data_IF_773564979204
#
_entry.id   IF_773564979204
#
_cell.length_a   1.000
_cell.length_b   1.000
_cell.length_c   1.000
_cell.angle_alpha   90.00
_cell.angle_beta   90.00
_cell.angle_gamma   90.00
#
_symmetry.space_group_name_H-M   'P 1'
#
loop_
_entity.id
_entity.type
_entity.pdbx_description
1 polymer ?
#
# COMPACT_ATOMS: atom_id res chain seq x y z
N UNK A 1 15.39 -15.20 37.54
CA UNK A 1 16.28 -14.14 38.23
C UNK A 1 16.42 -12.91 37.09
N UNK A 2 16.24 -12.01 37.35
CA UNK A 2 16.20 -10.59 36.69
C UNK A 2 16.98 -9.58 37.18
N UNK A 3 18.01 -9.43 35.68
CA UNK A 3 18.89 -8.61 35.79
C UNK A 3 18.00 -7.11 35.16
N UNK A 4 18.17 -6.13 36.44
CA UNK A 4 17.84 -4.64 35.60
C UNK A 4 19.24 -3.60 35.61
N UNK A 5 18.89 -3.19 34.84
CA UNK A 5 20.41 -2.17 34.20
C UNK A 5 19.72 -1.00 34.24
N UNK A 6 20.09 -0.22 35.15
CA UNK A 6 19.29 1.63 35.60
C UNK A 6 19.75 2.08 34.50
N UNK A 7 21.55 2.11 33.85
CA UNK A 7 21.76 3.47 32.50
C UNK A 7 22.34 1.91 32.46
N UNK A 8 23.51 2.68 31.13
CA UNK A 8 24.31 2.37 30.68
C UNK A 8 25.42 3.53 30.32
N UNK A 9 26.68 4.15 30.24
CA UNK A 9 27.13 5.06 30.06
C UNK A 9 28.56 4.56 29.32
N UNK A 10 28.45 4.75 27.96
CA UNK A 10 30.30 4.68 27.20
C UNK A 10 30.72 5.77 27.29
N UNK A 11 31.73 6.09 27.50
CA UNK A 11 32.68 7.04 27.50
C UNK A 11 33.88 6.73 25.78
N UNK A 12 33.79 8.05 25.26
CA UNK A 12 35.16 7.36 23.84
C UNK A 12 35.98 7.98 24.50
N UNK A 13 36.98 7.32 24.66
CA UNK A 13 38.47 7.66 24.95
C UNK A 13 38.22 8.69 23.37
N UNK A 14 39.17 10.02 23.52
CA UNK A 14 39.48 10.89 22.51
C UNK A 14 40.76 11.42 22.73
N UNK A 15 41.97 10.96 23.35
CA UNK A 15 43.12 11.26 23.96
C UNK A 15 43.82 10.95 22.24
N UNK A 16 45.21 11.58 22.23
CA UNK A 16 45.95 11.17 21.40
C UNK A 16 47.46 10.71 21.15
N UNK A 17 47.29 9.98 22.79
CA UNK A 17 48.85 9.17 23.19
C UNK A 17 48.17 7.95 22.84
N UNK A 18 47.22 7.54 22.01
CA UNK A 18 47.13 5.98 21.75
C UNK A 18 47.67 5.95 20.01
N UNK A 19 47.63 4.27 20.08
CA UNK A 19 48.40 4.35 18.79
C UNK A 19 46.39 4.23 17.57
N UNK A 20 47.27 4.18 16.30
CA UNK A 20 46.42 5.11 15.10
C UNK A 20 45.47 3.91 14.97
N UNK A 21 45.46 2.68 15.27
CA UNK A 21 43.95 1.72 15.22
C UNK A 21 43.43 1.66 16.16
N UNK A 22 43.46 2.40 17.37
CA UNK A 22 42.92 2.49 19.01
C UNK A 22 41.89 3.21 19.07
N UNK A 23 41.88 4.47 18.12
CA UNK A 23 41.07 5.69 17.85
C UNK A 23 39.71 5.49 17.82
N UNK A 24 38.58 5.42 18.76
CA UNK A 24 37.26 5.81 18.80
C UNK A 24 37.08 6.54 17.83
N UNK A 25 36.28 6.09 16.50
CA UNK A 25 35.71 7.30 15.50
C UNK A 25 34.69 7.74 15.41
N UNK A 26 34.59 9.41 15.74
CA UNK A 26 33.04 10.00 16.24
C UNK A 26 32.61 10.20 14.82
N UNK A 27 31.37 9.72 14.85
CA UNK A 27 30.74 10.12 13.89
C UNK A 27 29.53 8.94 13.45
N UNK A 28 28.84 9.15 12.15
CA UNK A 28 28.48 7.71 11.28
C UNK A 28 29.43 7.77 10.17
N UNK A 29 29.11 6.20 10.05
CA UNK A 29 29.88 5.70 9.21
C UNK A 29 31.69 5.93 8.47
N UNK A 30 31.95 6.03 10.06
CA UNK A 30 33.02 6.44 9.82
C UNK A 30 34.40 4.96 8.72
N UNK A 31 35.30 5.49 7.95
CA UNK A 31 35.77 4.93 7.02
C UNK A 31 36.61 3.88 7.35
N UNK A 32 37.03 3.64 8.16
CA UNK A 32 38.09 2.55 9.61
C UNK A 32 37.04 1.49 9.52
N UNK A 33 35.92 1.50 9.60
CA UNK A 33 34.53 0.59 10.32
C UNK A 33 33.67 -0.02 9.31
N UNK A 34 33.47 -1.68 9.35
CA UNK A 34 32.45 -2.02 8.58
C UNK A 34 31.27 -0.87 8.24
N UNK A 35 31.14 -1.02 6.99
CA UNK A 35 29.53 -0.04 7.08
C UNK A 35 28.46 -0.73 7.40
N UNK A 36 27.39 -0.12 7.05
CA UNK A 36 25.65 -0.89 8.23
C UNK A 36 25.17 -1.76 6.98
N UNK A 37 25.92 -1.40 5.50
CA UNK A 37 25.63 -2.49 4.50
C UNK A 37 25.83 -3.94 4.52
N UNK A 38 28.03 -4.00 5.22
CA UNK A 38 28.39 -4.82 5.30
C UNK A 38 28.16 -6.03 6.14
N UNK A 39 27.54 -5.47 7.86
CA UNK A 39 26.82 -6.04 8.92
C UNK A 39 25.95 -6.67 8.98
N UNK A 40 24.94 -5.91 8.03
CA UNK A 40 23.76 -6.52 7.75
C UNK A 40 23.85 -7.57 6.86
N UNK A 41 24.89 -7.90 6.29
CA UNK A 41 25.25 -8.99 4.97
C UNK A 41 25.85 -10.50 5.72
N UNK A 42 26.07 -9.87 6.68
CA UNK A 42 27.33 -10.51 7.40
C UNK A 42 26.94 -10.77 9.20
N UNK A 43 25.50 -10.67 8.99
CA UNK A 43 24.86 -11.12 10.41
C UNK A 43 25.25 -12.35 11.40
N UNK A 44 25.29 -13.82 10.09
CA UNK A 44 25.53 -14.55 10.80
C UNK A 44 26.81 -14.65 11.59
N UNK A 45 27.34 -14.16 11.38
CA UNK A 45 28.99 -13.70 11.97
C UNK A 45 28.72 -13.85 13.67
N UNK A 46 27.71 -12.72 13.83
CA UNK A 46 27.48 -12.19 14.99
C UNK A 46 26.16 -12.58 15.78
N UNK A 47 25.56 -13.65 15.12
CA UNK A 47 24.75 -14.03 15.72
C UNK A 47 24.85 -15.39 15.96
N UNK A 48 24.25 -16.07 16.86
CA UNK A 48 24.56 -17.91 17.19
C UNK A 48 23.01 -18.19 17.62
N UNK A 49 22.59 -19.68 18.08
CA UNK A 49 21.38 -20.32 18.47
C UNK A 49 21.29 -19.42 19.67
N UNK A 50 21.65 -19.24 20.50
CA UNK A 50 21.66 -18.63 21.99
C UNK A 50 21.67 -16.74 21.94
N UNK A 51 22.34 -16.12 20.65
CA UNK A 51 21.96 -15.30 20.80
C UNK A 51 21.79 -14.21 19.49
N UNK A 52 20.40 -14.43 19.34
CA UNK A 52 19.87 -13.74 17.85
C UNK A 52 20.17 -12.28 17.85
N UNK A 53 20.53 -11.85 16.46
CA UNK A 53 20.16 -10.69 16.20
C UNK A 53 18.98 -10.14 16.60
N UNK A 54 18.80 -8.67 17.26
CA UNK A 54 17.07 -8.33 17.61
C UNK A 54 17.00 -6.80 16.74
N UNK A 55 15.72 -6.23 16.35
CA UNK A 55 15.60 -5.14 15.53
C UNK A 55 14.87 -4.46 17.31
N UNK A 56 15.80 -3.21 17.32
CA UNK A 56 15.48 -2.33 18.29
C UNK A 56 14.56 -1.57 17.91
N UNK A 57 13.05 -2.25 18.72
CA UNK A 57 11.71 -1.56 18.58
C UNK A 57 11.97 -0.33 19.58
N UNK A 58 11.92 1.17 19.22
CA UNK A 58 12.02 2.16 20.27
C UNK A 58 12.88 2.38 21.54
N UNK A 59 12.34 2.60 22.52
CA UNK A 59 13.25 2.98 23.80
C UNK A 59 14.25 3.95 23.85
N UNK A 60 14.01 5.19 22.31
CA UNK A 60 14.78 6.31 22.22
C UNK A 60 14.16 7.02 23.42
N UNK A 61 15.35 8.00 23.66
CA UNK A 61 14.23 9.06 24.52
C UNK A 61 13.48 10.21 24.24
N UNK A 62 12.48 10.71 24.38
CA UNK A 62 11.33 11.77 24.12
C UNK A 62 11.10 12.50 25.19
N UNK A 63 10.40 13.60 24.76
CA UNK A 63 9.91 14.79 25.38
C UNK A 63 8.26 14.78 24.68
N UNK A 64 7.89 14.69 23.81
CA UNK A 64 6.73 14.50 22.82
C UNK A 64 6.60 13.35 22.53
N UNK A 65 5.21 13.09 21.55
CA UNK A 65 4.95 12.58 20.74
C UNK A 65 5.21 12.42 19.53
N UNK A 66 5.95 13.40 19.28
CA UNK A 66 6.63 13.59 17.89
C UNK A 66 8.19 13.55 17.72
N UNK A 67 8.47 13.24 18.69
CA UNK A 67 9.67 12.89 18.67
C UNK A 67 10.05 11.14 17.90
N UNK A 68 8.83 10.72 18.22
CA UNK A 68 8.69 9.14 18.10
C UNK A 68 7.68 8.64 16.48
N UNK A 69 7.89 9.48 15.81
CA UNK A 69 6.38 10.06 14.59
C UNK A 69 7.56 10.70 13.36
N UNK A 70 7.40 9.83 11.89
CA UNK A 70 7.73 10.34 10.84
C UNK A 70 7.63 11.20 10.52
N UNK A 71 8.13 12.54 10.41
CA UNK A 71 8.45 13.89 10.38
C UNK A 71 7.82 14.63 11.86
N UNK A 72 7.25 14.29 12.51
CA UNK A 72 7.26 14.96 13.59
C UNK A 72 6.59 16.41 13.67
N UNK A 73 6.64 17.33 14.33
CA UNK A 73 6.41 18.55 14.03
C UNK A 73 6.49 19.39 13.27
N UNK A 74 7.59 18.92 11.88
CA UNK A 74 8.03 19.38 10.81
C UNK A 74 7.76 19.20 9.74
N UNK A 75 6.52 18.12 9.76
CA UNK A 75 6.39 17.41 8.56
C UNK A 75 4.54 18.08 8.34
N UNK A 76 3.82 18.41 7.51
CA UNK A 76 2.87 18.56 6.68
C UNK A 76 1.63 17.44 7.33
N UNK A 77 2.28 16.26 6.90
CA UNK A 77 1.59 15.27 7.44
C UNK A 77 2.14 14.42 7.96
N UNK A 78 2.07 14.19 9.55
CA UNK A 78 3.18 13.60 10.40
C UNK A 78 2.37 12.05 10.26
N UNK A 79 3.08 10.74 9.93
CA UNK A 79 2.84 9.52 10.18
C UNK A 79 3.02 9.57 11.40
N UNK A 80 1.88 8.89 12.15
CA UNK A 80 2.20 8.40 13.72
C UNK A 80 2.79 7.14 13.63
N UNK A 81 3.79 6.72 13.99
CA UNK A 81 4.57 5.57 14.17
C UNK A 81 4.67 4.97 15.65
N UNK A 82 5.06 5.97 16.01
CA UNK A 82 5.38 6.00 17.81
C UNK A 82 4.69 6.45 18.79
N UNK A 83 4.53 6.33 19.83
CA UNK A 83 4.41 7.17 21.18
C UNK A 83 5.32 7.26 22.10
N UNK A 84 5.94 8.78 22.76
CA UNK A 84 6.47 8.70 23.93
C UNK A 84 5.59 8.25 25.60
N UNK A 85 6.21 7.04 26.26
CA UNK A 85 5.52 7.12 27.22
C UNK A 85 6.70 6.72 28.19
N UNK A 86 6.71 7.29 29.27
CA UNK A 86 7.80 7.45 30.41
C UNK A 86 9.21 7.80 30.18
N UNK A 87 9.15 8.96 29.04
CA UNK A 87 10.00 9.53 28.39
C UNK A 87 10.90 8.38 27.13
N UNK A 88 10.38 7.36 27.45
CA UNK A 88 10.81 6.65 25.82
C UNK A 88 9.86 6.51 24.80
N UNK A 89 10.25 5.87 23.65
CA UNK A 89 9.30 5.67 22.73
C UNK A 89 8.72 4.59 22.55
N UNK A 90 7.34 4.24 22.33
CA UNK A 90 7.13 3.26 22.62
C UNK A 90 6.26 2.62 21.17
N UNK A 91 6.74 1.51 19.92
CA UNK A 91 5.95 1.64 18.95
C UNK A 91 4.53 1.28 18.50
N UNK A 92 3.84 2.08 17.92
CA UNK A 92 2.59 2.28 17.79
C UNK A 92 1.96 0.59 17.13
N UNK A 93 2.56 -0.03 16.22
CA UNK A 93 2.91 -1.48 15.37
C UNK A 93 4.24 -2.04 15.15
N UNK A 94 3.87 -3.30 15.21
CA UNK A 94 5.26 -3.99 14.80
C UNK A 94 5.82 -3.85 13.74
N UNK A 95 5.18 -3.05 12.43
CA UNK A 95 5.55 -2.97 11.21
C UNK A 95 6.21 -1.52 11.46
N UNK A 96 6.87 -0.99 12.80
CA UNK A 96 7.43 -0.02 12.93
C UNK A 96 9.16 -0.17 13.84
N UNK A 97 10.30 0.54 13.27
CA UNK A 97 11.01 -0.30 14.41
C UNK A 97 12.10 0.97 14.85
N UNK A 98 13.45 0.79 14.64
CA UNK A 98 14.64 1.47 15.25
C UNK A 98 14.08 2.21 16.66
N UNK A 99 14.75 2.94 16.97
CA UNK A 99 14.65 3.41 18.27
C UNK A 99 13.53 4.65 18.67
N UNK A 100 13.39 5.14 17.50
CA UNK A 100 12.37 6.23 17.45
C UNK A 100 11.35 5.53 17.02
N UNK A 101 11.12 4.71 16.42
CA UNK A 101 10.11 4.18 15.55
C UNK A 101 9.65 5.02 14.44
N UNK A 102 10.55 5.18 13.74
CA UNK A 102 10.98 5.78 11.85
C UNK A 102 11.24 5.02 11.39
N UNK A 103 11.84 3.80 11.12
CA UNK A 103 12.26 2.62 10.40
C UNK A 103 11.19 1.80 10.14
N UNK A 104 10.64 1.82 8.67
CA UNK A 104 9.55 1.11 8.46
C UNK A 104 9.97 -1.01 8.62
N UNK A 105 9.83 -1.86 9.38
CA UNK A 105 10.17 -2.54 8.84
C UNK A 105 9.46 -3.81 8.37
N UNK A 106 9.85 -4.64 7.09
CA UNK A 106 9.62 -5.58 6.32
C UNK A 106 9.28 -6.79 7.46
N UNK A 107 8.43 -7.34 7.82
CA UNK A 107 8.27 -8.50 8.57
C UNK A 107 8.52 -9.92 7.57
N UNK A 108 10.35 -9.69 7.64
CA UNK A 108 10.83 -10.89 7.06
C UNK A 108 10.76 -12.20 8.26
N UNK A 109 9.28 -12.20 8.93
CA UNK A 109 9.17 -13.45 9.93
C UNK A 109 8.80 -14.63 9.11
N UNK A 110 8.70 -15.95 8.91
CA UNK A 110 8.30 -17.05 8.79
C UNK A 110 7.04 -17.36 9.12
N UNK A 111 6.18 -16.32 9.93
CA UNK A 111 5.06 -16.59 10.45
C UNK A 111 4.41 -15.18 10.58
N UNK A 112 3.99 -14.44 9.07
CA UNK A 112 3.11 -13.87 8.41
C UNK A 112 2.47 -12.70 9.10
N UNK A 113 2.90 -11.76 10.01
CA UNK A 113 2.37 -11.33 11.00
C UNK A 113 2.63 -9.89 10.97
N UNK A 114 3.51 -9.27 10.55
CA UNK A 114 4.62 -7.89 10.89
C UNK A 114 4.51 -7.69 8.98
N UNK A 115 3.96 -7.29 8.34
CA UNK A 115 3.92 -6.90 6.41
C UNK A 115 3.11 -5.66 6.43
N UNK A 116 3.67 -4.14 6.20
CA UNK A 116 3.61 -3.53 6.34
C UNK A 116 1.93 -3.47 5.12
N UNK A 117 0.76 -3.36 5.47
CA UNK A 117 0.14 -2.80 4.82
C UNK A 117 -1.52 -3.31 5.83
N UNK A 118 -2.75 -3.12 5.02
CA UNK A 118 -4.26 -3.39 5.83
C UNK A 118 -3.76 -5.42 6.16
N UNK A 119 -4.47 -5.81 7.29
CA UNK A 119 -3.89 -6.91 7.82
C UNK A 119 -4.81 -7.61 6.61
N UNK A 120 -4.27 -8.69 6.57
CA UNK A 120 -4.08 -10.04 5.45
C UNK A 120 -5.48 -10.40 4.74
N UNK A 121 -6.46 -10.47 5.60
CA UNK A 121 -7.84 -11.00 5.93
C UNK A 121 -8.40 -10.11 5.89
N UNK A 122 -8.30 -8.42 5.94
CA UNK A 122 -9.08 -7.32 5.65
C UNK A 122 -9.18 -7.06 3.80
N UNK A 123 -7.45 -7.28 3.13
CA UNK A 123 -7.44 -7.28 2.26
C UNK A 123 -8.34 -8.38 0.98
N UNK A 124 -8.10 -9.48 1.45
CA UNK A 124 -8.52 -10.98 1.24
C UNK A 124 -10.33 -10.73 1.09
N UNK A 125 -11.00 -9.98 2.10
CA UNK A 125 -12.44 -9.88 2.33
C UNK A 125 -12.53 -8.73 1.09
N UNK A 126 -12.14 -7.51 0.74
CA UNK A 126 -12.30 -6.62 -0.09
C UNK A 126 -12.28 -7.37 -1.33
N UNK A 127 -11.36 -7.87 -1.83
CA UNK A 127 -11.20 -8.88 -3.36
C UNK A 127 -12.25 -10.01 -3.30
N UNK A 128 -12.33 -10.22 -2.60
CA UNK A 128 -13.72 -11.41 -2.62
C UNK A 128 -15.08 -10.66 -2.95
N UNK A 129 -15.32 -9.35 -2.40
CA UNK A 129 -16.56 -8.53 -2.82
C UNK A 129 -16.13 -8.45 -3.97
N UNK A 130 -15.21 -7.63 -4.29
CA UNK A 130 -15.31 -7.28 -5.93
C UNK A 130 -15.85 -8.49 -6.94
N UNK A 131 -14.86 -9.44 -6.89
CA UNK A 131 -14.99 -10.66 -7.41
C UNK A 131 -16.12 -11.44 -7.29
N UNK A 132 -17.40 -10.66 -6.71
CA UNK A 132 -18.76 -11.61 -6.29
C UNK A 132 -19.79 -10.27 -6.95
N UNK A 133 -19.24 -9.27 -6.58
CA UNK A 133 -19.77 -7.86 -7.82
C UNK A 133 -19.88 -8.12 -8.93
N UNK A 134 -18.55 -7.99 -9.23
CA UNK A 134 -17.90 -8.49 -11.08
C UNK A 134 -18.76 -9.53 -11.58
N UNK A 135 -18.79 -10.37 -10.75
CA UNK A 135 -19.56 -12.00 -11.92
C UNK A 135 -21.19 -11.49 -11.66
N UNK A 136 -21.61 -11.40 -10.25
CA UNK A 136 -23.07 -10.64 -10.62
C UNK A 136 -23.34 -9.80 -12.51
N UNK A 137 -22.74 -9.06 -11.82
CA UNK A 137 -22.27 -7.84 -13.01
C UNK A 137 -22.44 -8.16 -14.24
N UNK A 138 -21.46 -9.31 -14.81
CA UNK A 138 -21.38 -9.93 -16.49
C UNK A 138 -22.60 -10.68 -15.88
N UNK A 139 -23.02 -11.53 -15.34
CA UNK A 139 -24.07 -12.23 -15.24
C UNK A 139 -25.26 -11.78 -15.62
N UNK A 140 -25.52 -10.48 -14.95
CA UNK A 140 -27.08 -9.63 -15.34
C UNK A 140 -26.83 -8.81 -16.32
N UNK A 141 -25.55 -8.70 -17.07
CA UNK A 141 -25.37 -7.92 -18.36
C UNK A 141 -25.89 -8.73 -19.22
N UNK A 142 -25.47 -10.21 -19.18
CA UNK A 142 -25.87 -11.28 -20.64
C UNK A 142 -27.08 -11.69 -20.47
N UNK A 143 -27.87 -11.95 -19.32
CA UNK A 143 -29.42 -12.15 -19.45
C UNK A 143 -29.45 -10.83 -19.99
N UNK A 144 -29.40 -9.69 -19.45
CA UNK A 144 -30.50 -8.12 -20.69
C UNK A 144 -29.93 -8.55 -21.65
N UNK A 145 -28.66 -8.91 -22.41
CA UNK A 145 -28.00 -8.87 -23.64
C UNK A 145 -29.49 -9.90 -24.59
N UNK A 146 -29.67 -11.33 -23.86
CA UNK A 146 -30.03 -12.16 -24.51
C UNK A 146 -31.35 -11.66 -24.24
N UNK A 147 -32.47 -11.13 -23.19
CA UNK A 147 -33.58 -11.07 -23.57
C UNK A 147 -33.58 -9.68 -24.34
N UNK A 148 -32.81 -9.08 -24.93
CA UNK A 148 -32.94 -7.89 -25.75
C UNK A 148 -32.70 -7.87 -27.12
N UNK A 149 -31.84 -9.82 -27.49
CA UNK A 149 -31.80 -10.15 -28.52
C UNK A 149 -33.18 -10.78 -29.04
N UNK A 150 -34.35 -11.34 -27.71
CA UNK A 150 -34.96 -12.17 -28.48
C UNK A 150 -35.78 -11.05 -27.96
N UNK A 151 -36.04 -9.78 -28.05
CA UNK A 151 -37.04 -9.03 -28.04
C UNK A 151 -37.00 -8.56 -29.59
N UNK A 152 -35.67 -8.40 -29.74
CA UNK A 152 -35.51 -7.95 -31.01
C UNK A 152 -35.85 -8.43 -32.57
N UNK A 153 -36.01 -9.98 -32.37
CA UNK A 153 -36.03 -11.15 -32.96
C UNK A 153 -37.39 -11.20 -33.14
N UNK A 154 -38.21 -11.19 -31.78
CA UNK A 154 -39.67 -11.00 -31.83
C UNK A 154 -40.73 -9.95 -32.98
N UNK A 155 -39.32 -8.84 -32.32
CA UNK A 155 -40.00 -7.56 -33.07
C UNK A 155 -39.99 -7.68 -34.83
N UNK A 156 -39.04 -8.47 -35.36
CA UNK A 156 -38.52 -8.75 -36.44
C UNK A 156 -39.00 -9.93 -37.43
N UNK A 157 -40.05 -10.36 -36.61
CA UNK A 157 -41.01 -11.59 -36.53
C UNK A 157 -43.01 -11.51 -36.62
N UNK A 158 -43.07 -9.85 -36.70
CA UNK A 158 -43.95 -8.91 -37.13
C UNK A 158 -44.10 -8.82 -38.53
N UNK A 159 -44.76 -9.55 -39.13
CA UNK A 159 -44.77 -8.95 -40.54
C UNK A 159 -44.79 -7.45 -41.00
N UNK A 160 -43.93 -6.65 -41.35
CA UNK A 160 -44.83 -5.51 -41.82
C UNK A 160 -45.83 -5.50 -42.75
N UNK A 161 -47.12 -5.06 -42.30
CA UNK A 161 -48.73 -4.77 -42.84
C UNK A 161 -47.96 -3.97 -44.31
N UNK A 162 -48.56 -4.61 -44.95
CA UNK A 162 -48.41 -3.83 -46.47
C UNK A 162 -49.61 -3.33 -46.36
N UNK A 163 -49.49 -1.46 -46.53
CA UNK A 163 -50.57 -1.07 -46.79
C UNK A 163 -51.22 -1.21 -48.30
N UNK A 164 -51.97 -1.70 -47.97
CA UNK A 164 -52.62 -2.21 -49.23
C UNK A 164 -53.72 -0.90 -50.43
N UNK A 165 -53.20 -0.60 -51.25
CA UNK A 165 -54.04 0.60 -51.87
C UNK A 165 -54.12 -0.05 -53.09
N UNK A 166 -55.70 0.02 -53.19
CA UNK A 166 -56.33 -0.25 -54.11
C UNK A 166 -56.21 1.03 -55.69
N UNK A 167 -56.81 0.28 -56.94
CA UNK A 167 -56.29 1.08 -58.08
C UNK A 167 -56.98 2.11 -58.52
N UNK A 168 -56.52 2.85 -59.24
CA UNK A 168 -57.21 3.95 -60.00
C UNK A 168 -58.12 3.00 -61.66
N UNK A 169 -58.88 3.87 -62.44
CA UNK A 169 -58.37 5.03 -63.20
C UNK A 169 -59.55 6.09 -63.16
N UNK A 170 -59.95 7.21 -64.06
CA UNK A 170 -59.09 7.40 -65.41
C UNK A 170 -59.21 9.01 -66.07
N UNK A 171 -58.62 9.21 -66.87
CA UNK A 171 -58.97 10.44 -67.18
C UNK A 171 -59.77 12.02 -67.12
N UNK A 172 -59.25 13.38 -67.13
CA UNK A 172 -59.04 13.84 -68.71
C UNK A 172 -58.59 15.25 -68.39
N UNK A 173 -57.66 15.49 -68.91
CA UNK A 173 -56.99 17.07 -69.86
C UNK A 173 -56.73 18.02 -68.51
N UNK A 174 -56.26 19.19 -68.63
CA UNK A 174 -55.68 19.91 -69.49
C UNK A 174 -54.33 21.29 -69.09
N UNK A 175 -53.47 21.34 -70.05
CA UNK A 175 -52.57 22.44 -69.80
C UNK A 175 -51.79 22.34 -68.71
N UNK A 176 -50.52 22.97 -69.36
CA UNK A 176 -49.38 23.60 -69.10
C UNK A 176 -49.32 24.78 -68.03
N UNK A 177 -47.93 25.10 -67.26
CA UNK A 177 -47.14 26.23 -67.40
C UNK A 177 -45.72 26.22 -66.72
N UNK A 178 -44.81 26.80 -67.94
CA UNK A 178 -43.36 26.67 -67.71
C UNK A 178 -42.59 27.73 -67.35
N UNK A 179 -41.87 27.53 -65.57
CA UNK A 179 -40.78 28.59 -65.68
C UNK A 179 -40.26 27.85 -64.40
N UNK A 180 -38.37 27.59 -64.50
CA UNK A 180 -37.53 28.13 -64.62
C UNK A 180 -37.11 29.25 -63.27
N UNK A 181 -35.67 29.05 -63.30
CA UNK A 181 -34.85 29.85 -61.95
C UNK A 181 -35.32 29.85 -60.42
#
# INVERSE_FOLDING_TARGET
>A
MYLKMDHIRLYQDLADDLEADNYMSVGCDPKTHPTKQWIEAHIDEYENNDNKWQEVTGMAFCKSHDDCTIGGSMAKTPVKTGKCVNKRCKCLYKSWGGPRCTTAIAGTSTSGSTTYGPPLWASIAVTAIVVVLTTISIYVSTVRAAQRKKAAMRYAHVPKVVDETPSQPNELTKENSQSNS
#
